data_IF_917841883286
#
_entry.id   IF_917841883286
#
_cell.length_a   1.000
_cell.length_b   1.000
_cell.length_c   1.000
_cell.angle_alpha   90.00
_cell.angle_beta   90.00
_cell.angle_gamma   90.00
#
_symmetry.space_group_name_H-M   'P 1'
#
loop_
_entity.id
_entity.type
_entity.pdbx_description
1 polymer ?
#
# COMPACT_ATOMS: atom_id res chain seq x y z
N UNK A 1 40.85 -20.13 -2.18
CA UNK A 1 39.68 -20.71 -2.69
C UNK A 1 38.87 -19.84 -1.55
N UNK A 2 38.88 -19.71 -0.61
CA UNK A 2 37.58 -18.86 0.35
C UNK A 2 37.03 -17.72 -0.22
N UNK A 3 37.86 -16.76 -0.61
CA UNK A 3 37.28 -15.28 -0.78
C UNK A 3 36.42 -15.13 -1.82
N UNK A 4 36.54 -16.07 -2.49
CA UNK A 4 36.06 -16.10 -4.09
C UNK A 4 34.29 -16.79 -3.62
N UNK A 5 34.46 -17.81 -2.67
CA UNK A 5 33.52 -18.10 -2.06
C UNK A 5 32.28 -17.35 -1.10
N UNK A 6 33.16 -16.20 -0.47
CA UNK A 6 32.53 -15.32 -0.07
C UNK A 6 32.15 -14.53 -0.97
N UNK A 7 32.71 -13.89 -1.64
CA UNK A 7 32.16 -12.55 -2.84
C UNK A 7 30.93 -13.14 -3.55
N UNK A 8 31.08 -14.87 -3.98
CA UNK A 8 30.33 -15.36 -4.58
C UNK A 8 28.38 -15.18 -3.80
N UNK A 9 28.87 -15.54 -2.30
CA UNK A 9 27.96 -15.39 -1.77
C UNK A 9 27.10 -14.27 -1.27
N UNK A 10 28.15 -13.34 -1.12
CA UNK A 10 27.46 -11.64 -0.82
C UNK A 10 27.09 -10.85 -2.18
N UNK A 11 27.17 -11.59 -3.64
CA UNK A 11 26.41 -11.07 -4.89
C UNK A 11 25.63 -11.52 -4.52
N UNK A 12 24.81 -13.39 -4.55
CA UNK A 12 23.96 -13.70 -4.63
C UNK A 12 22.68 -13.56 -3.54
N UNK A 13 23.03 -12.91 -2.53
CA UNK A 13 22.39 -12.39 -1.29
C UNK A 13 21.92 -10.52 -1.98
N UNK A 14 22.82 -10.23 -2.51
CA UNK A 14 21.98 -8.83 -3.07
C UNK A 14 21.63 -8.53 -3.98
N UNK A 15 21.50 -10.02 -4.48
CA UNK A 15 20.68 -10.22 -5.72
C UNK A 15 19.27 -10.53 -5.34
N UNK A 16 19.07 -11.46 -4.28
CA UNK A 16 18.11 -12.09 -3.30
C UNK A 16 17.11 -11.42 -3.28
N UNK A 17 17.62 -9.95 -2.68
CA UNK A 17 16.79 -9.07 -2.83
C UNK A 17 15.89 -8.89 -3.79
N UNK A 18 14.61 -9.56 -3.71
CA UNK A 18 13.58 -8.66 -5.14
C UNK A 18 12.85 -7.62 -3.95
N UNK A 19 13.41 -6.85 -4.30
CA UNK A 19 13.07 -4.96 -4.13
C UNK A 19 11.66 -5.73 -5.34
N UNK A 20 10.71 -6.29 -4.75
CA UNK A 20 9.19 -6.42 -5.43
C UNK A 20 8.83 -4.50 -4.98
N UNK A 21 9.63 -4.03 -6.13
CA UNK A 21 9.09 -2.56 -6.11
C UNK A 21 7.99 -2.27 -4.93
N UNK A 22 7.87 -1.63 -3.97
CA UNK A 22 6.60 -1.43 -2.71
C UNK A 22 5.44 -1.29 -3.79
N UNK A 23 4.95 -2.16 -3.72
CA UNK A 23 3.92 -1.39 -5.07
C UNK A 23 3.43 0.08 -4.40
N UNK A 24 3.69 1.03 -4.77
CA UNK A 24 3.06 2.74 -4.77
C UNK A 24 1.91 2.16 -5.21
N UNK A 25 1.35 2.33 -4.27
CA UNK A 25 -0.40 2.20 -3.98
C UNK A 25 -1.15 2.78 -5.34
N UNK A 26 -1.44 1.91 -6.37
CA UNK A 26 -1.89 2.14 -7.74
C UNK A 26 -2.44 3.62 -7.54
N UNK A 27 -2.41 4.16 -8.52
CA UNK A 27 -2.57 5.65 -9.26
C UNK A 27 -4.25 6.04 -8.76
N UNK A 28 -4.08 6.24 -7.58
CA UNK A 28 -5.65 7.10 -7.46
C UNK A 28 -5.45 7.70 -6.31
N UNK A 29 -5.95 8.85 -6.55
CA UNK A 29 -5.67 10.00 -5.95
C UNK A 29 -6.75 9.85 -4.48
N UNK A 30 -5.80 10.45 -3.70
CA UNK A 30 -6.29 10.50 -2.24
C UNK A 30 -7.50 11.76 -2.67
N UNK A 31 -8.96 11.51 -1.62
CA UNK A 31 -10.10 12.29 -1.14
C UNK A 31 -9.88 12.42 -0.28
N UNK A 32 -10.34 13.80 -0.04
CA UNK A 32 -10.60 14.20 1.96
C UNK A 32 -11.98 13.27 2.42
N UNK A 33 -11.74 12.79 3.58
CA UNK A 33 -12.86 11.98 4.23
C UNK A 33 -14.03 12.95 4.45
N UNK A 34 -15.40 12.95 3.73
CA UNK A 34 -16.36 13.22 4.23
C UNK A 34 -17.58 12.85 4.99
N UNK A 35 -16.88 11.84 5.28
CA UNK A 35 -18.13 10.89 6.61
C UNK A 35 -18.22 11.36 7.76
N UNK A 36 -18.74 11.84 8.15
CA UNK A 36 -19.01 12.27 9.57
C UNK A 36 -18.59 11.04 10.53
N UNK A 37 -18.89 10.08 10.38
CA UNK A 37 -18.39 9.06 11.08
C UNK A 37 -16.93 8.27 11.34
N UNK A 38 -16.37 8.86 10.39
CA UNK A 38 -14.98 8.43 9.83
C UNK A 38 -14.13 9.74 10.23
N UNK A 39 -14.72 11.00 10.99
CA UNK A 39 -13.78 12.06 11.58
C UNK A 39 -12.68 11.47 12.72
N UNK A 40 -11.84 12.64 12.88
CA UNK A 40 -11.02 12.07 14.32
C UNK A 40 -9.72 10.67 14.24
N UNK A 41 -9.90 10.27 13.21
CA UNK A 41 -8.96 9.00 12.73
C UNK A 41 -7.66 10.21 12.53
N UNK A 42 -6.44 9.01 12.79
CA UNK A 42 -4.86 9.51 12.41
C UNK A 42 -5.03 10.16 11.20
N UNK A 43 -5.66 9.81 10.02
CA UNK A 43 -5.66 10.07 8.80
C UNK A 43 -6.80 10.75 8.37
N UNK A 44 -6.52 11.52 7.22
CA UNK A 44 -8.32 12.41 6.91
C UNK A 44 -8.35 12.17 5.35
N UNK A 45 -7.58 11.43 4.76
CA UNK A 45 -7.55 11.43 3.45
C UNK A 45 -7.79 9.50 3.00
N UNK A 46 -8.87 9.21 1.98
CA UNK A 46 -8.92 7.94 1.76
C UNK A 46 -8.54 7.90 0.21
N UNK A 47 -8.53 6.76 -0.68
CA UNK A 47 -8.60 6.94 -2.28
C UNK A 47 -9.72 6.04 -2.17
N UNK A 48 -10.43 6.07 -3.30
CA UNK A 48 -11.19 4.84 -4.26
C UNK A 48 -11.21 4.65 -5.39
N UNK A 49 -11.24 3.30 -5.75
CA UNK A 49 -12.28 2.70 -4.56
C UNK A 49 -11.50 1.90 -3.82
N UNK A 50 -12.36 1.71 -2.47
CA UNK A 50 -11.62 1.19 -1.34
C UNK A 50 -11.26 -0.41 -1.30
N UNK A 51 -10.74 -0.90 0.23
CA UNK A 51 -9.90 -2.44 -0.28
C UNK A 51 -11.69 -3.52 -0.36
N UNK A 52 -12.66 -2.94 0.20
CA UNK A 52 -14.06 -3.38 -0.27
C UNK A 52 -15.12 -3.30 -1.43
N UNK A 53 -13.82 -2.72 -2.46
CA UNK A 53 -14.51 -2.61 -3.77
C UNK A 53 -15.41 -1.61 -4.04
N UNK A 54 -15.54 -0.31 -3.15
CA UNK A 54 -16.42 0.49 -3.00
C UNK A 54 -15.63 2.02 -3.62
N UNK A 55 -16.54 2.06 -4.78
CA UNK A 55 -16.48 3.93 -5.31
C UNK A 55 -16.25 4.87 -5.27
N UNK A 56 -17.27 5.06 -4.37
CA UNK A 56 -17.37 6.29 -3.88
C UNK A 56 -17.89 6.48 -2.11
N UNK A 57 -17.28 6.75 -1.65
CA UNK A 57 -17.51 7.50 0.16
C UNK A 57 -19.05 7.17 0.82
N UNK A 58 -20.06 7.05 -0.62
CA UNK A 58 -21.23 7.01 0.38
C UNK A 58 -21.92 5.71 -0.41
N UNK A 59 -21.21 4.92 -1.39
CA UNK A 59 -21.48 3.61 -1.44
C UNK A 59 -21.04 3.31 -0.23
N UNK A 60 -19.86 3.29 0.29
CA UNK A 60 -19.04 2.68 1.65
C UNK A 60 -20.21 3.49 2.84
N UNK A 61 -20.45 4.25 3.10
CA UNK A 61 -21.42 4.71 4.16
C UNK A 61 -22.90 4.00 4.16
N UNK A 62 -23.39 3.68 2.69
CA UNK A 62 -24.90 2.74 3.30
C UNK A 62 -24.60 1.44 3.22
N UNK A 63 -23.33 0.39 3.30
CA UNK A 63 -22.63 -0.42 3.66
C UNK A 63 -22.72 -0.84 4.77
N UNK A 64 -22.65 0.30 5.62
CA UNK A 64 -22.25 -0.06 6.87
C UNK A 64 -23.65 0.60 8.17
N UNK A 65 -24.66 1.12 7.67
CA UNK A 65 -26.13 1.07 7.79
C UNK A 65 -26.92 -0.59 8.17
#
# INVERSE_FOLDING_TARGET
MDVLWVLYSMLTVCMAINMEATGSHSMFTCEPITLRMCQGLTYNTTFMPNLLNHYDQQTAALAME
#
